data_IF_333286565577
#
_entry.id   IF_333286565577
#
_cell.length_a   1.000
_cell.length_b   1.000
_cell.length_c   1.000
_cell.angle_alpha   90.00
_cell.angle_beta   90.00
_cell.angle_gamma   90.00
#
_symmetry.space_group_name_H-M   'P 1'
#
loop_
_entity.id
_entity.type
_entity.pdbx_description
1 polymer ?
#
# COMPACT_ATOMS: atom_id res chain seq x y z
N UNK A 1 9.05 -12.07 23.29
CA UNK A 1 9.07 -13.40 24.32
C UNK A 1 8.21 -14.21 23.96
N UNK A 2 8.55 -15.43 24.53
CA UNK A 2 7.09 -16.81 24.61
C UNK A 2 6.51 -16.24 25.16
N UNK A 3 5.24 -16.50 25.69
CA UNK A 3 4.69 -16.26 26.63
C UNK A 3 4.97 -17.33 28.33
N UNK A 4 5.78 -17.77 27.73
CA UNK A 4 7.04 -18.11 29.39
C UNK A 4 8.43 -17.29 29.31
N UNK A 5 8.63 -16.12 28.82
CA UNK A 5 9.75 -15.65 29.27
C UNK A 5 10.86 -16.26 28.50
N UNK A 6 10.93 -17.15 27.69
CA UNK A 6 12.56 -17.64 26.97
C UNK A 6 12.48 -16.84 25.70
N UNK A 7 13.43 -16.77 25.35
CA UNK A 7 14.65 -16.26 24.27
C UNK A 7 13.67 -16.57 22.87
N UNK A 8 13.07 -16.16 22.18
CA UNK A 8 12.91 -16.74 20.68
C UNK A 8 14.03 -16.60 19.95
N UNK A 9 13.91 -18.20 19.24
CA UNK A 9 15.16 -18.57 18.49
C UNK A 9 14.43 -18.69 17.27
N UNK A 10 15.11 -18.22 15.77
CA UNK A 10 14.70 -19.10 14.43
C UNK A 10 15.18 -20.04 14.46
N UNK A 11 14.15 -21.25 13.90
CA UNK A 11 15.01 -22.44 13.26
C UNK A 11 16.05 -21.86 12.41
N UNK A 12 15.35 -21.39 11.63
CA UNK A 12 16.26 -21.17 9.81
C UNK A 12 17.39 -20.33 10.22
N UNK A 13 17.67 -19.84 11.06
CA UNK A 13 18.97 -18.61 11.12
C UNK A 13 19.62 -19.03 11.78
N UNK A 14 19.14 -20.21 12.86
CA UNK A 14 19.83 -20.39 14.32
C UNK A 14 20.57 -19.57 14.85
N UNK A 15 19.38 -18.28 14.69
CA UNK A 15 20.01 -17.13 15.69
C UNK A 15 18.62 -16.18 16.95
N UNK A 16 19.25 -15.89 17.72
CA UNK A 16 17.98 -15.33 18.70
C UNK A 16 17.64 -14.09 18.10
N UNK A 17 16.01 -14.30 18.44
CA UNK A 17 14.81 -13.63 16.99
C UNK A 17 14.52 -12.83 18.16
N UNK A 18 15.03 -11.64 18.26
CA UNK A 18 14.97 -9.97 18.93
C UNK A 18 13.53 -10.30 19.24
N UNK A 19 12.66 -9.25 19.84
CA UNK A 19 11.26 -8.91 19.84
C UNK A 19 10.85 -8.24 18.51
N UNK A 20 9.25 -8.30 18.20
CA UNK A 20 8.82 -8.19 17.05
C UNK A 20 9.32 -8.92 15.30
N UNK A 21 10.70 -9.15 15.57
CA UNK A 21 11.31 -9.42 14.29
C UNK A 21 10.72 -10.92 13.59
N UNK A 22 10.36 -11.29 12.65
CA UNK A 22 9.74 -12.22 12.13
C UNK A 22 11.07 -12.89 10.54
N UNK A 23 10.86 -14.05 10.51
CA UNK A 23 11.95 -14.68 9.29
C UNK A 23 10.80 -14.79 8.32
N UNK A 24 11.56 -14.44 7.18
CA UNK A 24 11.07 -14.07 5.86
C UNK A 24 11.83 -15.36 5.18
N UNK A 25 11.18 -16.13 3.99
CA UNK A 25 11.51 -17.54 3.95
C UNK A 25 11.85 -16.63 1.87
N UNK A 26 11.32 -15.81 1.70
CA UNK A 26 11.52 -15.27 0.81
C UNK A 26 12.51 -14.64 0.86
N UNK A 27 13.06 -13.47 1.73
CA UNK A 27 14.35 -12.64 1.71
C UNK A 27 15.29 -13.87 2.29
N UNK A 28 15.05 -14.79 2.92
CA UNK A 28 16.13 -16.05 3.44
C UNK A 28 16.47 -15.21 4.98
N UNK A 29 16.05 -14.67 5.50
CA UNK A 29 16.44 -13.39 6.98
C UNK A 29 15.07 -13.20 7.98
N UNK A 30 16.24 -12.70 9.01
CA UNK A 30 15.23 -12.28 9.92
C UNK A 30 15.07 -10.95 10.05
N UNK A 31 13.64 -10.17 9.81
CA UNK A 31 13.87 -8.86 9.79
C UNK A 31 13.12 -8.34 10.72
N UNK A 32 13.75 -7.14 11.59
CA UNK A 32 13.37 -6.64 12.80
C UNK A 32 11.77 -6.03 12.44
N UNK A 33 11.02 -6.17 13.27
CA UNK A 33 9.69 -5.21 13.32
C UNK A 33 8.53 -5.90 12.23
N UNK A 34 9.26 -7.07 11.79
CA UNK A 34 8.12 -7.34 10.30
C UNK A 34 6.63 -6.93 10.11
N UNK A 35 6.56 -6.59 8.96
CA UNK A 35 5.44 -5.93 8.58
C UNK A 35 5.06 -7.38 7.98
N UNK A 36 5.45 -7.27 6.06
CA UNK A 36 5.01 -7.79 5.78
C UNK A 36 6.36 -8.01 4.54
N UNK A 37 6.27 -9.39 3.42
CA UNK A 37 7.50 -9.16 2.10
C UNK A 37 6.37 -8.57 1.36
N UNK A 38 6.94 -7.68 0.56
CA UNK A 38 6.06 -6.77 -0.30
C UNK A 38 6.70 -7.51 -2.24
N UNK A 39 6.00 -8.18 -2.73
CA UNK A 39 6.42 -8.39 -4.03
C UNK A 39 6.66 -6.75 -4.85
N UNK A 40 5.82 -5.83 -4.64
CA UNK A 40 5.54 -4.54 -5.71
C UNK A 40 7.09 -3.99 -5.41
N UNK A 41 7.90 -3.93 -4.27
CA UNK A 41 8.79 -3.32 -3.61
C UNK A 41 10.15 -4.58 -3.74
N UNK A 42 9.67 -5.49 -3.83
CA UNK A 42 10.75 -6.97 -4.19
C UNK A 42 11.59 -6.89 -2.81
N UNK A 43 10.52 -6.44 -1.89
CA UNK A 43 11.70 -6.25 -0.65
C UNK A 43 10.94 -6.52 0.84
N UNK A 44 11.40 -6.87 2.02
CA UNK A 44 10.43 -7.15 3.11
C UNK A 44 10.54 -5.52 3.89
N UNK A 45 9.24 -5.59 4.16
CA UNK A 45 8.90 -4.00 4.77
C UNK A 45 8.86 -4.76 6.60
N UNK A 46 9.48 -3.83 7.15
CA UNK A 46 10.09 -3.90 8.65
C UNK A 46 10.70 -2.67 9.02
N UNK A 47 11.30 -2.71 10.26
CA UNK A 47 11.91 -1.56 11.24
C UNK A 47 12.33 -0.58 10.12
N UNK A 48 13.64 -1.10 9.57
CA UNK A 48 14.53 0.42 8.72
C UNK A 48 13.89 0.59 7.33
N UNK A 49 12.67 0.12 7.24
CA UNK A 49 11.78 1.03 6.03
C UNK A 49 10.44 1.15 5.98
N UNK A 50 9.90 0.91 6.96
CA UNK A 50 8.26 1.19 7.33
C UNK A 50 7.93 2.55 7.17
N UNK A 51 8.58 3.43 7.00
CA UNK A 51 8.04 5.09 7.48
C UNK A 51 8.02 5.22 5.62
N UNK A 52 9.23 4.68 5.20
CA UNK A 52 9.60 4.83 3.51
C UNK A 52 8.40 3.89 3.00
N UNK A 53 8.03 2.98 2.93
CA UNK A 53 6.94 1.97 2.48
C UNK A 53 4.95 2.59 2.67
N UNK A 54 5.66 3.65 4.49
CA UNK A 54 4.25 4.25 4.21
C UNK A 54 3.51 5.22 3.67
N UNK A 55 5.03 6.32 3.61
CA UNK A 55 4.82 7.65 2.77
C UNK A 55 5.03 7.31 1.36
N UNK A 56 5.59 6.10 0.85
CA UNK A 56 5.42 5.59 -0.70
C UNK A 56 3.68 5.40 -1.14
N UNK A 57 3.20 4.52 -0.21
CA UNK A 57 1.73 4.40 -0.47
C UNK A 57 0.90 5.52 -0.33
N UNK A 58 1.11 6.62 0.12
CA UNK A 58 0.25 7.77 0.63
C UNK A 58 0.66 8.46 -0.45
N UNK A 59 1.74 8.76 -1.22
CA UNK A 59 1.81 9.90 -2.20
C UNK A 59 1.29 9.10 -3.72
N UNK A 60 1.60 7.35 -3.63
CA UNK A 60 0.85 7.16 -4.87
C UNK A 60 -0.81 7.02 -4.74
N UNK A 61 -1.20 6.87 -3.87
CA UNK A 61 -2.96 6.99 -3.12
C UNK A 61 -3.23 8.85 -3.91
N UNK A 62 -2.38 9.86 -3.32
CA UNK A 62 -2.45 11.47 -3.75
C UNK A 62 -2.52 11.39 -5.21
N UNK A 63 -1.21 11.05 -5.95
CA UNK A 63 -1.08 10.98 -7.37
C UNK A 63 -2.21 10.48 -8.09
N UNK A 64 -3.00 8.99 -7.89
CA UNK A 64 -3.81 8.68 -8.10
C UNK A 64 -5.01 9.49 -7.94
N UNK A 65 -5.28 9.92 -7.17
CA UNK A 65 -6.89 10.80 -6.58
C UNK A 65 -6.29 11.58 -7.65
N UNK A 66 -5.21 12.49 -7.36
CA UNK A 66 -5.29 14.03 -8.46
C UNK A 66 -5.85 13.69 -10.12
N UNK A 67 -5.15 12.16 -10.06
CA UNK A 67 -4.93 12.07 -12.05
C UNK A 67 -6.35 11.61 -11.95
N UNK A 68 -7.17 11.00 -11.51
CA UNK A 68 -8.75 10.85 -11.48
C UNK A 68 -9.51 11.98 -11.49
N UNK A 69 -9.11 12.97 -10.59
CA UNK A 69 -9.95 14.39 -10.18
C UNK A 69 -9.39 15.44 -11.26
N UNK A 70 -8.26 15.03 -11.92
CA UNK A 70 -8.23 16.19 -13.33
C UNK A 70 -8.87 15.36 -14.96
N UNK A 71 -8.65 14.00 -14.48
CA UNK A 71 -9.19 13.20 -16.04
C UNK A 71 -10.47 13.64 -15.63
N UNK A 72 -11.13 13.38 -14.85
CA UNK A 72 -12.95 14.08 -14.77
C UNK A 72 -13.33 14.88 -14.98
N UNK A 73 -12.41 16.40 -14.59
CA UNK A 73 -12.60 17.62 -15.00
C UNK A 73 -12.67 18.05 -16.37
N UNK A 74 -11.12 17.20 -17.15
CA UNK A 74 -10.95 17.20 -18.07
C UNK A 74 -12.11 16.48 -19.43
N UNK A 75 -12.55 15.77 -18.77
CA UNK A 75 -13.54 15.21 -19.78
C UNK A 75 -14.94 15.90 -19.63
N UNK A 76 -15.04 15.99 -18.30
CA UNK A 76 -16.21 17.09 -18.21
C UNK A 76 -17.17 18.35 -18.61
N UNK A 77 -15.41 18.98 -18.58
CA UNK A 77 -15.43 20.46 -18.85
C UNK A 77 -14.65 20.62 -20.52
N UNK A 78 -13.65 20.20 -20.68
CA UNK A 78 -13.09 20.05 -22.18
C UNK A 78 -13.83 20.28 -23.56
N UNK A 79 -14.90 19.93 -23.05
CA UNK A 79 -16.27 20.56 -24.61
C UNK A 79 -16.80 21.47 -24.03
N UNK A 80 -16.94 21.77 -22.71
CA UNK A 80 -17.38 23.44 -22.83
C UNK A 80 -16.32 24.39 -22.81
N UNK A 81 -14.85 23.91 -22.54
CA UNK A 81 -13.58 25.25 -23.25
C UNK A 81 -13.23 25.24 -24.55
N UNK A 82 -12.96 24.11 -24.90
CA UNK A 82 -13.50 23.87 -26.33
C UNK A 82 -14.86 24.93 -27.45
N UNK A 83 -14.73 26.03 -27.12
CA UNK A 83 -15.96 26.61 -27.98
C UNK A 83 -15.15 26.67 -29.44
N UNK A 84 -16.12 25.99 -30.38
CA UNK A 84 -15.67 25.64 -31.45
C UNK A 84 -14.67 24.91 -31.46
N UNK A 85 -15.06 23.97 -32.22
CA UNK A 85 -15.70 23.59 -33.53
C UNK A 85 -16.65 22.14 -33.99
N UNK A 86 -16.91 21.66 -35.05
CA UNK A 86 -17.36 20.67 -35.18
C UNK A 86 -18.00 19.51 -34.23
N UNK A 87 -19.32 18.93 -34.46
CA UNK A 87 -20.02 17.56 -34.00
C UNK A 87 -19.38 16.31 -33.99
N UNK A 88 -18.25 16.13 -33.57
CA UNK A 88 -17.30 15.16 -33.33
C UNK A 88 -17.44 14.08 -32.66
N UNK A 89 -17.29 13.39 -33.07
CA UNK A 89 -17.30 11.59 -31.89
C UNK A 89 -16.28 11.76 -31.10
N UNK A 90 -16.35 11.50 -29.91
CA UNK A 90 -15.06 10.93 -29.10
C UNK A 90 -13.82 10.63 -29.57
N UNK A 91 -12.85 11.87 -29.58
CA UNK A 91 -11.59 11.64 -29.52
C UNK A 91 -10.59 10.62 -29.38
N UNK A 92 -9.53 10.46 -29.77
CA UNK A 92 -8.63 9.24 -29.67
C UNK A 92 -8.23 10.20 -27.79
N UNK A 93 -7.65 11.16 -27.80
CA UNK A 93 -7.39 12.00 -26.30
C UNK A 93 -8.16 11.67 -25.35
N UNK A 94 -9.97 11.66 -25.78
CA UNK A 94 -10.96 11.63 -24.88
C UNK A 94 -10.79 9.53 -24.11
N UNK A 95 -10.64 8.88 -25.31
CA UNK A 95 -10.31 7.55 -24.78
C UNK A 95 -9.07 7.54 -23.86
N UNK A 96 -8.22 7.84 -23.95
CA UNK A 96 -6.80 8.17 -23.19
C UNK A 96 -6.90 8.59 -21.84
N UNK A 97 -8.51 9.63 -22.20
CA UNK A 97 -8.26 10.15 -20.97
C UNK A 97 -8.91 9.65 -20.14
N UNK A 98 -10.39 8.67 -20.77
CA UNK A 98 -11.41 7.48 -19.77
C UNK A 98 -10.23 6.29 -19.50
N UNK A 99 -8.86 6.08 -20.15
CA UNK A 99 -9.18 5.18 -19.60
C UNK A 99 -8.19 5.42 -18.39
N UNK A 100 -7.25 7.01 -18.37
CA UNK A 100 -6.47 7.04 -17.20
C UNK A 100 -7.40 7.35 -15.82
N UNK A 101 -8.99 7.44 -16.31
CA UNK A 101 -9.83 7.68 -14.84
C UNK A 101 -10.07 6.66 -14.32
N UNK A 102 -10.20 5.67 -15.13
CA UNK A 102 -10.77 4.14 -14.85
C UNK A 102 -9.74 3.65 -13.84
N UNK A 103 -8.42 3.33 -14.75
CA UNK A 103 -6.80 2.77 -13.84
C UNK A 103 -6.81 3.66 -12.74
N UNK A 104 -6.91 4.98 -12.67
CA UNK A 104 -6.87 5.62 -11.37
C UNK A 104 -7.86 6.12 -10.61
N UNK A 105 -9.11 5.95 -10.58
CA UNK A 105 -9.83 5.74 -10.25
C UNK A 105 -10.13 4.44 -9.26
N UNK A 106 -9.65 3.31 -9.69
CA UNK A 106 -9.76 1.63 -9.14
C UNK A 106 -8.35 2.11 -8.38
N UNK A 107 -7.11 2.39 -8.63
CA UNK A 107 -5.98 2.75 -8.16
C UNK A 107 -5.77 3.50 -6.48
N UNK A 108 -6.86 4.18 -6.71
CA UNK A 108 -7.19 5.39 -5.88
C UNK A 108 -7.79 4.45 -4.41
N UNK A 109 -8.97 3.66 -4.67
CA UNK A 109 -9.91 3.09 -4.57
C UNK A 109 -8.65 1.92 -3.27
N UNK A 110 -8.67 1.54 -4.29
CA UNK A 110 -7.52 0.09 -3.37
C UNK A 110 -6.61 0.21 -2.67
N UNK A 111 -5.90 1.76 -2.36
CA UNK A 111 -4.94 2.60 -2.26
C UNK A 111 -4.91 2.90 -0.94
N UNK A 112 -6.39 3.42 -0.84
CA UNK A 112 -7.12 4.48 -0.05
C UNK A 112 -7.36 3.31 1.18
N UNK A 113 -7.42 2.01 0.91
CA UNK A 113 -8.17 1.47 1.39
C UNK A 113 -7.09 0.30 2.57
N UNK A 114 -6.16 0.55 1.66
CA UNK A 114 -4.88 0.09 2.08
C UNK A 114 -4.26 0.90 2.86
N UNK A 115 -4.19 1.89 2.68
CA UNK A 115 -3.53 3.23 3.25
C UNK A 115 -4.02 3.29 5.04
N UNK A 116 -5.76 3.13 4.70
CA UNK A 116 -6.23 3.25 5.95
C UNK A 116 -5.68 2.28 6.92
N UNK A 117 -5.94 0.62 6.43
CA UNK A 117 -5.55 -0.70 7.80
C UNK A 117 -4.08 0.00 8.14
N UNK A 118 -3.23 0.49 7.31
CA UNK A 118 -1.63 0.77 7.57
C UNK A 118 -1.87 1.80 8.54
N UNK A 119 -2.51 2.99 8.39
CA UNK A 119 -2.76 3.54 9.24
C UNK A 119 -3.47 3.52 10.99
N UNK A 120 -4.18 2.45 11.16
CA UNK A 120 -4.78 2.01 11.89
C UNK A 120 -3.76 1.35 12.63
N UNK A 121 -2.77 0.36 11.98
CA UNK A 121 -1.68 0.08 12.17
C UNK A 121 -0.61 0.74 13.23
N UNK A 122 -0.83 1.96 12.47
CA UNK A 122 0.68 2.79 13.19
C UNK A 122 0.12 3.51 14.42
N UNK A 123 -1.59 4.13 14.20
CA UNK A 123 -1.82 4.08 15.28
C UNK A 123 -1.79 3.58 16.85
N UNK A 124 -2.06 2.23 16.51
CA UNK A 124 -1.86 1.30 17.71
C UNK A 124 -0.77 1.13 17.54
N UNK A 125 0.72 1.19 17.44
CA UNK A 125 2.01 0.78 16.92
C UNK A 125 1.80 -0.65 16.86
N UNK A 126 1.17 -1.42 16.29
CA UNK A 126 1.16 -2.82 15.97
C UNK A 126 1.78 -2.97 13.85
N UNK A 127 2.53 -4.51 14.05
CA UNK A 127 2.78 -4.36 12.78
C UNK A 127 1.53 -5.73 12.40
N UNK A 128 1.04 -5.68 10.96
CA UNK A 128 0.55 -6.27 9.94
C UNK A 128 0.08 -7.93 11.09
N UNK A 129 1.58 -8.80 10.98
CA UNK A 129 1.75 -9.76 11.94
C UNK A 129 1.27 -9.69 13.28
N UNK A 130 1.50 -8.80 13.75
CA UNK A 130 0.45 -8.72 15.24
C UNK A 130 -0.35 -8.45 15.06
N UNK A 131 -1.22 -7.57 14.36
CA UNK A 131 -2.33 -7.74 14.32
C UNK A 131 -3.68 -8.85 14.25
N UNK A 132 -2.41 -9.91 13.21
CA UNK A 132 -3.15 -11.11 13.37
C UNK A 132 -3.07 -12.00 13.68
N UNK A 133 -1.74 -12.20 15.03
CA UNK A 133 -1.79 -12.79 15.81
C UNK A 133 -2.66 -12.33 17.17
N UNK A 134 -2.90 -10.77 17.32
CA UNK A 134 -3.77 -10.36 18.07
C UNK A 134 -5.24 -11.24 17.82
N UNK A 135 -5.98 -11.13 16.84
CA UNK A 135 -7.15 -11.21 16.44
C UNK A 135 -7.74 -13.31 16.61
N UNK A 136 -6.24 -13.59 16.10
CA UNK A 136 -6.46 -15.17 16.47
C UNK A 136 -6.56 -15.33 17.87
N UNK A 137 -5.97 -14.55 18.51
CA UNK A 137 -5.79 -14.57 20.13
C UNK A 137 -7.51 -14.61 20.95
N UNK A 138 -7.92 -14.05 19.94
CA UNK A 138 -9.47 -14.07 20.61
C UNK A 138 -10.67 -14.83 19.64
N UNK A 139 -10.04 -15.43 18.74
CA UNK A 139 -10.93 -16.56 18.08
C UNK A 139 -10.57 -17.68 18.80
#
# INVERSE_FOLDING_TARGET
TKAGGGVRKCKKCSKPKPDRAHHCSICGRCILKMDHHCPWVNNCVGWGNYKFFFLFVTYVALYAILTALISFFCLLFGPLLEINEDGSAFSVYDYHLLVILLLSTILSLVLTSFWSTHYQLVSSNMSTIENVEKKKSYS
#
